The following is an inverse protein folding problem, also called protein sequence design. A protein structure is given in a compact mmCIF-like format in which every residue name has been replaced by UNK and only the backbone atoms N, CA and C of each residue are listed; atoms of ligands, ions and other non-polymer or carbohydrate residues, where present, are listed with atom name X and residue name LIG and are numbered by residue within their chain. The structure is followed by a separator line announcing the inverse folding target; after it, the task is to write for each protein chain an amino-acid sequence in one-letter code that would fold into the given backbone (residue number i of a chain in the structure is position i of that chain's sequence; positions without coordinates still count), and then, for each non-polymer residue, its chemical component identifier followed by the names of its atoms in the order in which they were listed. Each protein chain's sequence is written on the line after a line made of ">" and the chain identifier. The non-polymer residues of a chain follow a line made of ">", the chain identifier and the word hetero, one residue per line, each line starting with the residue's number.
data_IF_815325569538
#
_entry.id   IF_815325569538
#
_cell.length_a   1.000
_cell.length_b   1.000
_cell.length_c   1.000
_cell.angle_alpha   90.00
_cell.angle_beta   90.00
_cell.angle_gamma   90.00
#
_symmetry.space_group_name_H-M   'P 1'
#
loop_
_entity.id
_entity.type
_entity.pdbx_description
1 polymer ?
#
# COMPACT_ATOMS: atom_id res chain seq x y z
N UNK A 1 -4.99 -5.10 -2.41
CA UNK A 1 -3.87 -4.22 -2.24
C UNK A 1 -4.24 -3.56 -0.63
N UNK A 2 -5.24 -2.75 -0.83
CA UNK A 2 -5.82 -2.46 1.07
C UNK A 2 -6.36 -3.45 2.06
N UNK A 3 -6.44 -4.53 1.91
CA UNK A 3 -6.36 -5.66 2.28
C UNK A 3 -4.61 -6.38 2.89
N UNK A 4 -4.18 -5.74 2.63
CA UNK A 4 -2.56 -6.43 2.66
C UNK A 4 -2.19 -5.62 3.56
N UNK A 5 -2.06 -4.30 3.03
CA UNK A 5 -1.54 -3.10 3.70
C UNK A 5 -2.24 -3.34 5.48
N UNK A 6 -3.21 -3.25 5.64
CA UNK A 6 -3.84 -3.24 6.89
C UNK A 6 -2.88 -4.71 7.09
N UNK A 7 -2.99 -5.52 7.10
CA UNK A 7 -2.41 -6.91 7.36
C UNK A 7 -0.97 -6.66 7.97
N UNK A 8 0.06 -6.02 6.97
CA UNK A 8 1.16 -5.56 6.87
C UNK A 8 1.36 -3.81 8.26
N UNK A 9 0.72 -3.17 8.30
CA UNK A 9 0.30 -2.66 9.41
C UNK A 9 -0.32 -2.80 10.94
N UNK A 10 -0.75 -3.94 10.86
CA UNK A 10 -1.23 -4.63 12.25
C UNK A 10 -0.07 -5.90 12.10
N UNK A 11 0.63 -6.13 11.76
CA UNK A 11 2.03 -7.02 11.96
C UNK A 11 3.08 -5.89 12.20
N UNK A 12 3.53 -4.68 11.87
CA UNK A 12 4.25 -3.89 11.99
C UNK A 12 4.03 -3.14 13.47
N UNK A 13 2.66 -2.81 14.03
CA UNK A 13 2.42 -2.64 15.46
C UNK A 13 2.41 -4.00 16.40
N UNK A 14 2.68 -4.85 15.98
CA UNK A 14 2.91 -5.84 16.69
C UNK A 14 4.37 -6.09 16.73
N UNK A 15 5.04 -6.27 15.67
CA UNK A 15 6.46 -5.91 15.63
C UNK A 15 7.45 -5.00 16.40
N UNK A 16 6.59 -4.02 16.03
CA UNK A 16 7.19 -3.02 17.23
C UNK A 16 6.80 -2.80 18.37
N UNK A 17 5.97 -3.56 19.17
CA UNK A 17 5.75 -3.47 20.39
C UNK A 17 6.45 -4.34 20.92
N UNK A 18 6.45 -5.71 20.38
CA UNK A 18 7.60 -6.57 20.68
C UNK A 18 8.87 -6.22 20.89
N UNK A 19 9.28 -5.39 20.03
CA UNK A 19 11.07 -5.01 19.82
C UNK A 19 10.91 -3.79 21.45
N UNK A 20 9.96 -2.56 21.39
CA UNK A 20 9.79 -1.42 22.83
C UNK A 20 10.11 -2.33 23.90
N UNK A 21 9.56 -3.39 24.00
CA UNK A 21 8.83 -4.15 25.37
C UNK A 21 10.19 -5.13 25.40
N UNK A 22 10.84 -5.40 24.41
CA UNK A 22 11.69 -6.64 24.98
C UNK A 22 13.56 -5.90 24.87
N UNK A 23 13.46 -4.95 23.88
CA UNK A 23 14.64 -4.44 23.87
C UNK A 23 14.48 -3.12 24.53
N UNK A 24 13.87 -2.28 24.80
CA UNK A 24 13.67 -0.68 24.91
C UNK A 24 13.03 -0.75 27.13
N UNK A 25 12.54 -2.22 27.31
CA UNK A 25 11.75 -1.95 28.40
C UNK A 25 11.13 -0.89 28.88
N UNK A 26 10.12 -0.32 27.78
CA UNK A 26 9.76 0.80 27.87
C UNK A 26 8.24 0.36 28.52
N UNK A 27 7.28 0.94 29.10
CA UNK A 27 6.02 0.62 29.58
C UNK A 27 5.11 0.44 28.64
N UNK A 28 4.00 -0.71 28.35
CA UNK A 28 3.22 -0.65 27.55
C UNK A 28 1.98 0.74 26.97
N UNK A 29 2.33 1.27 27.99
CA UNK A 29 0.68 2.53 28.21
C UNK A 29 1.76 3.67 27.42
N UNK A 30 3.11 3.68 27.36
CA UNK A 30 3.91 4.66 26.85
C UNK A 30 4.52 4.52 25.13
N UNK A 31 3.91 3.30 24.81
CA UNK A 31 4.16 2.55 23.62
C UNK A 31 2.81 2.85 22.66
N UNK A 32 1.46 2.52 23.54
CA UNK A 32 0.32 2.64 23.15
C UNK A 32 -0.31 4.12 22.76
N UNK A 33 0.09 5.13 23.79
CA UNK A 33 0.56 6.44 23.72
C UNK A 33 1.08 7.35 22.83
N UNK A 34 2.55 6.48 22.15
CA UNK A 34 3.13 7.16 20.84
C UNK A 34 2.60 6.42 19.92
N UNK A 35 2.21 5.63 19.71
CA UNK A 35 1.15 4.68 18.61
C UNK A 35 0.10 5.48 18.30
N UNK A 36 -0.56 5.67 19.37
CA UNK A 36 -1.98 6.82 19.12
C UNK A 36 -1.47 8.30 18.77
N UNK A 37 -0.87 8.77 19.32
CA UNK A 37 0.22 10.24 18.71
C UNK A 37 0.65 10.28 17.46
N UNK A 38 1.76 8.61 16.82
CA UNK A 38 2.04 8.51 15.90
C UNK A 38 0.84 7.99 14.43
N UNK A 39 -0.61 8.06 15.04
CA UNK A 39 -1.32 7.38 14.00
C UNK A 39 -2.69 8.66 13.98
N UNK A 40 -1.86 9.83 13.14
CA UNK A 40 -2.72 10.95 13.00
C UNK A 40 -4.12 10.30 11.71
N UNK A 41 -4.95 11.36 11.69
CA UNK A 41 -6.35 11.07 11.16
C UNK A 41 -5.74 11.39 9.45
N UNK A 42 -4.30 11.74 8.97
CA UNK A 42 -3.91 12.12 7.43
C UNK A 42 -3.14 9.86 7.59
N UNK A 43 -2.76 9.61 8.10
CA UNK A 43 -2.56 8.27 7.68
C UNK A 43 -3.52 7.42 7.63
N UNK A 44 -4.58 7.52 8.67
CA UNK A 44 -5.62 6.81 8.08
C UNK A 44 -6.76 6.90 6.43
N UNK A 45 -6.55 8.70 6.15
CA UNK A 45 -7.28 8.44 5.01
C UNK A 45 -5.65 8.27 3.93
N UNK A 46 -4.92 8.76 4.52
CA UNK A 46 -3.84 8.44 3.00
C UNK A 46 -3.68 6.71 3.27
N UNK A 47 -4.07 5.96 4.33
CA UNK A 47 -4.00 4.28 3.91
C UNK A 47 -5.43 3.97 3.48
N UNK A 48 -6.27 4.35 3.40
CA UNK A 48 -7.28 4.13 2.48
C UNK A 48 -7.63 4.37 1.34
N UNK A 49 -7.00 5.94 0.86
CA UNK A 49 -7.18 6.83 -0.59
C UNK A 49 -6.59 5.86 -1.31
N UNK A 50 -5.17 5.87 -0.98
CA UNK A 50 -4.40 5.02 -2.10
C UNK A 50 -4.26 3.77 -2.59
N UNK A 51 -4.83 3.00 -1.67
CA UNK A 51 -5.01 1.16 -2.54
C UNK A 51 -6.17 1.39 -3.15
N UNK A 52 -7.45 2.38 -3.08
CA UNK A 52 -8.71 2.90 -3.87
C UNK A 52 -8.54 2.64 -5.43
N UNK A 53 -7.99 4.27 -4.76
CA UNK A 53 -6.31 4.64 -6.31
C UNK A 53 -6.10 3.07 -7.32
N UNK A 54 -4.96 2.37 -6.31
CA UNK A 54 -4.54 1.78 -7.24
C UNK A 54 -5.17 0.38 -7.70
N UNK A 55 -6.14 0.08 -6.88
CA UNK A 55 -7.46 -0.89 -7.15
C UNK A 55 -7.78 -0.60 -8.47
N UNK A 56 -8.60 0.59 -8.84
CA UNK A 56 -9.36 1.21 -10.33
C UNK A 56 -7.69 1.06 -11.59
N UNK A 57 -6.83 1.61 -10.86
CA UNK A 57 -6.10 1.44 -11.91
C UNK A 57 -5.33 0.51 -12.49
N UNK A 58 -4.77 -0.64 -11.45
CA UNK A 58 -4.69 -2.16 -12.31
C UNK A 58 -5.66 -2.85 -12.69
N UNK A 59 -7.24 -2.41 -11.88
CA UNK A 59 -8.12 -3.43 -13.12
C UNK A 59 -8.25 -2.38 -14.12
N UNK A 60 -8.08 -1.82 -14.76
CA UNK A 60 -7.94 -1.03 -15.64
C UNK A 60 -7.30 -1.67 -16.63
N UNK A 61 -6.18 -1.71 -16.18
CA UNK A 61 -4.69 -2.28 -16.72
C UNK A 61 -5.50 -3.79 -17.41
N UNK A 62 -5.38 -4.50 -16.20
CA UNK A 62 -5.85 -5.89 -16.08
C UNK A 62 -7.00 -6.37 -17.42
N UNK A 63 -8.04 -5.44 -17.06
CA UNK A 63 -9.09 -5.42 -18.31
C UNK A 63 -8.60 -5.26 -19.40
N UNK A 64 -7.64 -4.48 -19.79
CA UNK A 64 -7.12 -3.90 -21.19
C UNK A 64 -6.06 -5.02 -21.16
N UNK A 65 -5.52 -5.87 -20.83
CA UNK A 65 -4.58 -6.61 -21.20
C UNK A 65 -5.34 -7.95 -21.83
N UNK A 66 -6.07 -8.32 -20.71
CA UNK A 66 -6.90 -9.69 -20.64
C UNK A 66 -7.68 -9.75 -21.91
N UNK A 67 -8.29 -8.92 -22.26
CA UNK A 67 -8.84 -8.32 -23.64
C UNK A 67 -8.28 -8.17 -24.92
N UNK A 68 -6.80 -7.94 -25.11
CA UNK A 68 -5.74 -7.86 -25.74
C UNK A 68 -5.18 -9.37 -26.10
N UNK A 69 -5.52 -10.03 -25.37
CA UNK A 69 -4.82 -11.42 -25.19
C UNK A 69 -4.86 -12.37 -26.80
N UNK A 70 -4.39 -12.72 -27.45
CA UNK A 70 -4.73 -13.70 -28.64
C UNK A 70 -3.65 -14.72 -27.88
N UNK A 71 -3.73 -16.23 -28.88
CA UNK A 71 -2.96 -17.25 -29.01
C UNK A 71 -3.30 -18.02 -27.79
N UNK A 72 -4.44 -18.48 -27.56
CA UNK A 72 -4.70 -19.16 -26.06
C UNK A 72 -3.87 -19.43 -24.96
N UNK A 73 -4.00 -20.78 -24.19
CA UNK A 73 -3.27 -21.04 -22.83
C UNK A 73 -1.69 -20.33 -22.41
N UNK A 74 -1.02 -20.65 -23.92
CA UNK A 74 -0.06 -20.09 -23.67
C UNK A 74 0.45 -18.67 -23.73
N UNK A 75 -0.69 -17.79 -24.55
CA UNK A 75 -0.72 -16.61 -24.67
C UNK A 75 -1.08 -15.85 -23.23
N UNK A 76 -1.99 -16.63 -23.05
CA UNK A 76 -2.12 -15.87 -21.53
C UNK A 76 -1.48 -15.67 -20.51
N UNK A 77 -0.71 -16.87 -20.17
CA UNK A 77 0.25 -16.86 -18.78
C UNK A 77 1.33 -15.31 -19.38
N UNK A 78 1.48 -15.52 -21.16
CA UNK A 78 2.27 -14.29 -21.32
C UNK A 78 2.24 -12.60 -21.38
N UNK A 79 0.81 -12.66 -21.85
CA UNK A 79 -0.02 -11.49 -21.21
C UNK A 79 -0.22 -11.15 -20.01
N UNK A 80 -0.34 -11.83 -18.69
CA UNK A 80 -0.35 -11.90 -17.75
C UNK A 80 0.71 -11.33 -16.69
N UNK A 81 1.77 -11.76 -17.58
CA UNK A 81 3.36 -11.79 -16.83
C UNK A 81 3.92 -10.02 -17.13
N UNK A 82 3.09 -9.94 -18.23
CA UNK A 82 3.59 -8.58 -18.88
C UNK A 82 2.57 -7.39 -18.36
N UNK A 83 1.38 -8.02 -18.26
CA UNK A 83 0.67 -7.09 -17.90
C UNK A 83 1.09 -6.82 -16.27
N UNK A 84 1.57 -7.41 -15.38
CA UNK A 84 2.01 -7.78 -14.20
C UNK A 84 3.03 -6.75 -13.94
N UNK A 85 4.28 -6.57 -14.43
CA UNK A 85 4.76 -6.19 -14.46
C UNK A 85 4.88 -4.46 -14.90
N UNK A 86 3.90 -4.19 -16.24
CA UNK A 86 3.10 -2.91 -16.18
C UNK A 86 2.62 -2.12 -15.42
N UNK A 87 1.91 -3.01 -14.75
CA UNK A 87 1.23 -2.62 -13.84
C UNK A 87 1.83 -1.99 -12.86
N UNK A 88 3.21 -2.96 -12.61
CA UNK A 88 3.89 -2.28 -10.94
C UNK A 88 4.51 -1.06 -11.39
N UNK A 89 4.82 -1.06 -12.14
CA UNK A 89 5.58 -0.02 -12.74
C UNK A 89 4.74 1.44 -12.77
N UNK A 90 3.26 1.30 -13.41
CA UNK A 90 2.60 2.43 -13.05
C UNK A 90 2.11 2.80 -11.67
N UNK A 91 2.45 1.95 -10.98
CA UNK A 91 1.76 2.05 -9.40
C UNK A 91 2.28 2.60 -8.66
N UNK A 92 4.31 2.08 -9.18
CA UNK A 92 5.21 2.43 -8.37
C UNK A 92 5.09 3.90 -8.68
N UNK A 93 4.74 4.60 -10.15
CA UNK A 93 5.15 6.07 -10.37
C UNK A 93 4.08 6.36 -9.53
N UNK A 94 2.89 5.88 -10.20
CA UNK A 94 1.42 6.72 -9.32
C UNK A 94 1.69 7.16 -7.69
N UNK A 95 2.46 5.98 -6.85
CA UNK A 95 2.68 5.94 -5.40
C UNK A 95 3.63 7.16 -5.33
N UNK A 96 4.39 7.75 -5.91
CA UNK A 96 5.76 8.77 -6.15
C UNK A 96 4.62 10.15 -6.26
N UNK A 97 4.03 10.27 -7.28
CA UNK A 97 2.60 11.17 -6.90
C UNK A 97 1.68 11.18 -6.01
N UNK A 98 1.25 10.39 -6.09
CA UNK A 98 0.41 10.57 -4.78
C UNK A 98 0.41 10.82 -3.50
N UNK A 99 1.50 10.00 -3.23
CA UNK A 99 2.46 10.66 -1.80
C UNK A 99 2.72 12.10 -1.80
N UNK A 100 3.49 12.46 -2.69
CA UNK A 100 3.66 13.63 -3.03
C UNK A 100 2.34 14.53 -3.11
N UNK A 101 1.65 14.58 -3.48
CA UNK A 101 0.28 15.24 -3.44
C UNK A 101 -0.32 14.85 -2.33
N UNK A 102 -0.31 13.84 -1.51
CA UNK A 102 -1.26 13.60 -0.16
C UNK A 102 0.00 14.37 0.65
N UNK A 103 1.35 14.24 0.81
CA UNK A 103 2.33 15.06 1.41
C UNK A 103 2.00 16.56 1.32
N UNK A 104 1.40 17.27 0.63
CA UNK A 104 1.90 18.52 -0.04
C UNK A 104 0.26 19.00 0.41
N UNK A 105 -0.68 18.00 0.16
CA UNK A 105 -2.74 18.64 0.50
C UNK A 105 -2.11 18.20 2.78
N UNK A 106 -1.77 17.87 2.55
CA UNK A 106 -1.66 17.56 4.33
C UNK A 106 -0.96 18.21 4.86
N UNK A 107 -0.08 19.46 4.08
CA UNK A 107 0.44 20.72 4.79
C UNK A 107 1.11 20.26 6.26
N UNK A 108 2.48 19.41 6.26
CA UNK A 108 3.33 18.83 7.42
C UNK A 108 4.32 19.70 7.15
N UNK A 109 4.70 20.86 7.39
CA UNK A 109 5.87 21.60 6.64
C UNK A 109 7.05 21.01 8.25
#
# INVERSE_FOLDING_TARGET
>A
LPLLTVLADCMGIVGGWVTAVALYSVSSSVFISAVRDAITTDDLIGGIVKPLVFSIIIGAIACRQGLNTEGGTVGVGQSTTRAVVTASIIVIIADYFLAKALQVILGTS
#
